data_IF_838095226475
#
_entry.id   IF_838095226475
#
_cell.length_a   1.000
_cell.length_b   1.000
_cell.length_c   1.000
_cell.angle_alpha   90.00
_cell.angle_beta   90.00
_cell.angle_gamma   90.00
#
_symmetry.space_group_name_H-M   'P 1'
#
loop_
_entity.id
_entity.type
_entity.pdbx_description
1 polymer ?
#
# COMPACT_ATOMS: atom_id res chain seq x y z
N UNK A 1 31.84 22.52 28.94
CA UNK A 1 30.64 22.23 28.20
C UNK A 1 29.94 21.39 28.42
N UNK A 2 28.48 21.39 29.67
CA UNK A 2 28.22 20.34 30.53
C UNK A 2 27.91 19.14 30.02
N UNK A 3 27.79 19.21 29.11
CA UNK A 3 27.95 17.66 28.27
C UNK A 3 26.16 17.02 27.97
N UNK A 4 24.88 18.30 28.47
CA UNK A 4 23.38 18.06 28.71
C UNK A 4 22.66 17.97 27.48
N UNK A 5 23.64 18.50 26.38
CA UNK A 5 22.45 18.42 25.14
C UNK A 5 21.75 17.28 24.66
N UNK A 6 20.69 17.00 25.16
CA UNK A 6 19.50 15.44 24.94
C UNK A 6 18.79 15.97 23.69
N UNK A 7 18.34 15.24 22.79
CA UNK A 7 17.81 14.94 21.50
C UNK A 7 16.22 14.82 21.93
N UNK A 8 15.01 16.00 22.26
CA UNK A 8 14.02 15.56 22.33
C UNK A 8 12.95 15.59 21.32
N UNK A 9 12.45 14.73 21.30
CA UNK A 9 11.23 14.69 20.35
C UNK A 9 10.04 15.18 20.29
N UNK A 10 9.47 16.04 19.06
CA UNK A 10 8.22 16.54 19.38
C UNK A 10 7.15 16.29 17.68
N UNK A 11 6.42 16.22 18.12
CA UNK A 11 5.32 15.86 16.97
C UNK A 11 4.80 17.24 17.02
N UNK A 12 5.11 17.74 15.69
CA UNK A 12 4.45 19.20 14.87
C UNK A 12 3.39 18.58 13.87
N UNK A 13 2.45 19.29 14.29
CA UNK A 13 1.31 19.24 13.00
C UNK A 13 1.76 19.56 11.93
N UNK A 14 1.38 19.32 11.10
CA UNK A 14 1.80 19.46 9.46
C UNK A 14 0.64 19.28 8.46
N UNK A 15 0.94 20.01 7.02
CA UNK A 15 0.64 19.22 5.68
C UNK A 15 1.90 19.13 5.01
N UNK A 16 2.27 17.84 4.93
CA UNK A 16 3.14 17.33 4.14
C UNK A 16 2.57 16.61 3.04
N UNK A 17 1.74 15.56 3.19
CA UNK A 17 1.46 14.80 1.81
C UNK A 17 0.04 15.72 1.56
N UNK A 18 0.48 16.08 0.33
CA UNK A 18 -0.21 16.90 -0.88
C UNK A 18 -0.17 16.48 -2.27
N UNK A 19 -1.07 16.18 -3.21
CA UNK A 19 -0.92 15.50 -4.34
C UNK A 19 -0.35 13.91 -4.57
N UNK A 20 -1.05 13.42 -3.49
CA UNK A 20 -0.32 11.73 -3.57
C UNK A 20 -1.49 10.90 -3.71
N UNK A 21 -0.69 9.69 -4.42
CA UNK A 21 -1.70 8.46 -4.41
C UNK A 21 -1.66 7.95 -2.68
N UNK A 22 -2.79 7.77 -2.27
CA UNK A 22 -3.82 6.79 -1.54
C UNK A 22 -3.69 6.12 -1.26
N UNK A 23 -3.01 4.51 -0.82
CA UNK A 23 -3.82 3.34 -0.83
C UNK A 23 -4.67 3.43 0.83
N UNK A 24 -5.70 2.91 0.25
CA UNK A 24 -6.64 3.23 1.91
C UNK A 24 -6.93 1.88 1.80
N UNK A 25 -8.64 1.51 2.67
CA UNK A 25 -9.22 0.61 2.34
C UNK A 25 -8.65 -0.89 1.88
N UNK A 26 -7.96 -2.07 2.98
CA UNK A 26 -7.38 -3.28 2.30
C UNK A 26 -8.50 -4.27 3.36
N UNK A 27 -9.61 -4.92 2.86
CA UNK A 27 -10.32 -5.95 3.40
C UNK A 27 -11.13 -7.16 2.88
N UNK A 28 -10.87 -8.18 3.74
CA UNK A 28 -11.20 -9.20 2.77
C UNK A 28 -12.06 -9.77 3.81
N UNK A 29 -13.45 -10.06 4.07
CA UNK A 29 -14.14 -10.66 4.69
C UNK A 29 -13.94 -12.27 4.92
N UNK A 30 -13.59 -12.72 6.20
CA UNK A 30 -13.50 -14.20 6.89
C UNK A 30 -13.29 -15.31 5.46
N UNK A 31 -14.73 -15.52 5.04
CA UNK A 31 -14.98 -16.71 4.78
C UNK A 31 -14.44 -16.66 2.91
N UNK A 32 -13.80 -15.05 2.45
CA UNK A 32 -12.77 -15.13 0.93
C UNK A 32 -11.38 -15.07 1.66
N UNK A 33 -11.02 -15.23 2.54
CA UNK A 33 -9.54 -15.41 2.88
C UNK A 33 -9.30 -16.49 2.38
N UNK A 34 -8.80 -16.63 1.20
CA UNK A 34 -7.90 -17.81 0.59
C UNK A 34 -6.37 -17.77 0.30
N UNK A 35 -5.93 -18.70 -0.35
CA UNK A 35 -4.72 -18.55 -0.93
C UNK A 35 -4.82 -17.67 -1.82
N UNK A 36 -3.71 -16.37 -2.23
CA UNK A 36 -3.38 -15.50 -2.75
C UNK A 36 -4.29 -14.81 -2.77
N UNK A 37 -5.91 -14.20 -2.49
CA UNK A 37 -6.89 -13.53 -2.25
C UNK A 37 -6.26 -11.97 -1.67
N UNK A 38 -5.77 -12.36 -0.78
CA UNK A 38 -4.82 -10.73 -0.37
C UNK A 38 -3.98 -10.40 -0.94
N UNK A 39 -2.81 -11.05 -1.58
CA UNK A 39 -1.65 -10.72 -2.61
C UNK A 39 -2.44 -9.91 -3.50
N UNK A 40 -3.49 -10.70 -4.34
CA UNK A 40 -4.60 -10.01 -5.37
C UNK A 40 -5.37 -9.10 -5.15
N UNK A 41 -6.23 -8.71 -4.32
CA UNK A 41 -6.48 -7.80 -3.72
C UNK A 41 -5.38 -6.22 -3.28
N UNK A 42 -4.35 -6.70 -3.06
CA UNK A 42 -3.44 -5.62 -2.43
C UNK A 42 -2.57 -5.42 -3.71
N UNK A 43 -1.72 -6.45 -4.79
CA UNK A 43 -1.43 -5.86 -5.91
C UNK A 43 -1.95 -6.04 -7.25
N UNK A 44 -2.84 -5.91 -7.55
CA UNK A 44 -3.56 -5.49 -8.55
C UNK A 44 -4.58 -4.16 -8.90
N UNK A 45 -3.86 -2.83 -7.71
CA UNK A 45 -4.10 -2.16 -7.25
C UNK A 45 -2.76 -1.46 -8.15
N UNK A 46 -1.32 -1.83 -7.09
CA UNK A 46 0.10 -1.64 -8.57
C UNK A 46 -0.12 -1.79 -9.72
N UNK A 47 -0.57 -3.02 -10.46
CA UNK A 47 -0.51 -3.55 -11.90
C UNK A 47 -1.91 -2.41 -12.41
N UNK A 48 -2.51 -1.90 -11.47
CA UNK A 48 -3.78 -1.18 -12.57
C UNK A 48 -2.59 0.59 -12.42
N UNK A 49 -1.91 0.69 -11.54
CA UNK A 49 -1.02 1.87 -11.39
C UNK A 49 0.12 2.07 -12.33
N UNK A 50 0.72 0.57 -12.84
CA UNK A 50 1.69 0.86 -13.78
C UNK A 50 1.17 0.62 -15.30
N UNK A 51 0.08 0.30 -15.56
CA UNK A 51 -0.51 0.28 -16.56
C UNK A 51 -0.98 1.69 -16.95
N UNK A 52 -1.55 2.56 -15.99
CA UNK A 52 -2.11 3.79 -16.00
C UNK A 52 -1.39 4.84 -15.31
N UNK A 53 -0.08 5.05 -15.63
CA UNK A 53 1.58 5.54 -14.62
C UNK A 53 1.29 7.18 -14.43
N UNK A 54 0.82 8.07 -15.99
CA UNK A 54 0.27 9.23 -15.96
C UNK A 54 -0.76 9.66 -14.87
N UNK A 55 -1.90 8.74 -14.50
CA UNK A 55 -2.68 9.26 -14.04
C UNK A 55 -2.05 9.37 -12.28
N UNK A 56 -1.48 8.82 -11.84
CA UNK A 56 -0.64 8.76 -10.42
C UNK A 56 0.24 9.67 -10.23
N UNK A 57 0.15 10.77 -9.45
CA UNK A 57 0.95 11.77 -8.62
C UNK A 57 2.74 10.70 -8.64
N UNK A 58 3.77 11.12 -8.17
CA UNK A 58 4.96 10.28 -8.20
C UNK A 58 5.33 9.75 -6.66
N UNK A 59 4.78 10.37 -6.16
CA UNK A 59 4.39 9.83 -4.44
C UNK A 59 3.35 9.00 -4.44
N UNK A 60 3.20 7.74 -3.56
CA UNK A 60 2.11 7.24 -2.83
C UNK A 60 2.73 6.79 -1.39
N UNK A 61 1.35 6.99 -0.97
CA UNK A 61 1.14 6.86 0.70
C UNK A 61 0.39 5.63 0.97
N UNK A 62 0.28 4.81 2.35
CA UNK A 62 -0.63 4.56 3.14
C UNK A 62 -0.39 4.93 4.69
N UNK A 63 -1.81 5.24 5.18
CA UNK A 63 -2.04 5.70 6.28
C UNK A 63 -2.71 4.24 7.37
N UNK A 64 -1.75 4.02 7.97
CA UNK A 64 -1.75 2.53 8.88
C UNK A 64 -2.46 2.80 10.44
N UNK A 65 -3.51 2.14 10.58
CA UNK A 65 -4.05 2.34 11.14
C UNK A 65 -3.33 1.87 12.81
N UNK A 66 -3.26 2.96 13.36
CA UNK A 66 -2.31 2.85 15.00
C UNK A 66 -3.11 1.72 16.22
N UNK A 67 -2.47 2.09 17.30
CA UNK A 67 -2.57 0.76 18.41
C UNK A 67 -4.12 1.47 18.77
N UNK A 68 -5.02 0.56 19.22
CA UNK A 68 -6.14 0.19 20.14
C UNK A 68 -6.63 -0.92 20.51
N UNK A 69 -7.51 -0.83 21.63
CA UNK A 69 -7.29 -1.98 22.44
C UNK A 69 -8.88 -2.47 21.52
N UNK A 70 -9.21 -3.72 22.56
CA UNK A 70 -10.46 -4.31 21.71
C UNK A 70 -12.05 -3.45 21.94
N UNK A 71 -11.86 -2.37 23.08
CA UNK A 71 -12.92 -1.57 22.75
C UNK A 71 -12.84 -0.29 22.29
N UNK A 72 -11.93 -0.06 20.86
CA UNK A 72 -11.42 0.64 20.41
C UNK A 72 -10.60 1.62 20.67
N UNK A 73 -10.15 1.77 21.72
CA UNK A 73 -9.65 2.89 22.72
C UNK A 73 -7.76 3.13 22.06
N UNK A 74 -7.91 4.14 22.26
CA UNK A 74 -6.55 3.97 21.86
C UNK A 74 -5.84 4.87 22.67
N UNK A 75 -4.64 4.37 23.36
CA UNK A 75 -3.93 5.29 24.26
C UNK A 75 -2.95 6.52 23.99
N UNK A 76 -2.99 6.96 22.79
CA UNK A 76 -2.36 8.22 22.58
C UNK A 76 -3.98 9.17 22.56
N UNK A 77 -5.00 8.75 21.62
CA UNK A 77 -5.79 9.18 21.66
C UNK A 77 -6.31 9.88 23.23
N UNK A 78 -6.39 8.83 23.85
CA UNK A 78 -6.67 9.45 25.36
C UNK A 78 -6.06 10.21 26.48
N UNK A 79 -4.84 9.78 25.93
CA UNK A 79 -3.92 11.10 26.73
C UNK A 79 -4.01 12.61 26.16
N UNK A 80 -4.61 12.41 24.52
CA UNK A 80 -4.60 13.73 23.65
C UNK A 80 -6.26 14.48 24.21
N UNK A 81 -7.06 13.17 24.56
CA UNK A 81 -8.15 13.78 25.13
C UNK A 81 -8.61 14.63 27.11
N UNK A 82 -7.59 13.82 27.56
CA UNK A 82 -7.22 14.39 28.61
C UNK A 82 -6.66 16.01 29.24
N UNK A 83 -5.95 16.13 28.02
CA UNK A 83 -5.13 17.31 28.06
C UNK A 83 -5.78 18.39 26.76
N UNK A 84 -6.45 18.20 25.55
CA UNK A 84 -6.42 19.18 24.88
C UNK A 84 -8.27 19.12 24.84
N UNK A 85 -8.86 18.06 24.40
CA UNK A 85 -10.06 17.32 23.52
C UNK A 85 -11.08 16.88 24.38
N UNK A 86 -12.53 17.23 24.51
CA UNK A 86 -13.43 16.76 24.98
C UNK A 86 -14.43 16.26 23.53
N UNK A 87 -14.10 14.99 23.17
CA UNK A 87 -14.70 14.02 22.08
C UNK A 87 -14.07 12.46 22.29
N UNK A 88 -14.57 12.04 22.44
CA UNK A 88 -14.60 10.38 22.06
C UNK A 88 -14.26 9.99 20.66
N UNK A 89 -13.01 9.13 21.15
CA UNK A 89 -12.32 8.60 19.64
C UNK A 89 -13.52 7.73 18.65
N UNK A 90 -14.16 6.93 19.11
CA UNK A 90 -15.37 6.30 18.09
C UNK A 90 -16.18 7.92 17.30
N UNK A 91 -16.44 8.76 18.02
CA UNK A 91 -17.18 9.84 17.59
C UNK A 91 -16.42 10.46 16.12
N UNK A 92 -15.20 10.81 16.68
CA UNK A 92 -13.51 11.44 15.73
C UNK A 92 -13.42 10.66 14.81
N UNK A 93 -13.15 9.06 14.77
CA UNK A 93 -13.16 8.03 13.86
C UNK A 93 -14.05 8.36 13.15
N UNK A 94 -15.76 8.45 13.17
CA UNK A 94 -16.75 8.46 12.50
C UNK A 94 -16.59 9.95 11.41
N UNK A 95 -16.26 10.72 12.30
CA UNK A 95 -16.86 12.32 11.73
C UNK A 95 -15.48 12.23 10.50
N UNK A 96 -14.32 11.69 10.67
CA UNK A 96 -13.31 11.68 9.86
C UNK A 96 -13.38 10.60 8.88
N UNK A 97 -14.10 9.83 8.95
CA UNK A 97 -14.34 8.72 8.06
C UNK A 97 -15.92 9.02 7.22
N UNK A 98 -16.20 10.19 7.68
CA UNK A 98 -17.30 10.79 7.05
C UNK A 98 -16.79 12.04 6.17
N UNK A 99 -15.60 12.47 5.84
CA UNK A 99 -14.95 13.40 5.01
C UNK A 99 -15.02 14.48 6.03
N UNK A 100 -15.45 14.94 7.32
CA UNK A 100 -15.80 15.85 7.76
C UNK A 100 -13.97 16.07 8.31
N UNK A 101 -13.01 17.27 8.29
CA UNK A 101 -12.10 17.30 9.23
C UNK A 101 -12.33 18.50 9.33
N UNK A 102 -13.02 19.80 9.16
CA UNK A 102 -13.08 21.05 9.72
C UNK A 102 -12.74 21.25 11.27
N UNK A 103 -13.19 20.56 11.54
CA UNK A 103 -13.12 20.32 13.19
C UNK A 103 -11.18 20.07 13.64
N UNK A 104 -10.53 19.75 12.97
CA UNK A 104 -9.50 19.30 13.53
C UNK A 104 -8.10 20.34 13.83
N UNK A 105 -8.71 21.83 12.80
CA UNK A 105 -8.11 23.01 13.53
C UNK A 105 -8.46 23.48 15.01
N UNK A 106 -9.78 22.93 15.00
CA UNK A 106 -10.16 23.17 16.33
C UNK A 106 -10.01 22.52 17.32
N UNK A 107 -9.49 21.34 17.54
CA UNK A 107 -9.05 20.04 18.11
C UNK A 107 -7.98 20.00 18.68
N UNK A 108 -7.14 20.32 17.31
CA UNK A 108 -5.48 19.93 17.62
C UNK A 108 -4.50 21.06 18.19
N UNK A 109 -3.86 20.75 18.84
CA UNK A 109 -2.69 21.87 19.79
C UNK A 109 -2.17 22.28 18.25
N UNK A 110 -2.29 23.67 18.42
CA UNK A 110 -1.23 24.76 17.07
C UNK A 110 0.67 24.62 17.62
N UNK A 111 0.78 24.59 18.95
CA UNK A 111 2.05 24.04 19.16
C UNK A 111 3.02 22.76 19.27
N UNK A 112 3.95 22.70 19.10
CA UNK A 112 4.53 21.04 19.01
C UNK A 112 4.11 20.29 20.22
N UNK A 113 3.84 19.26 20.38
CA UNK A 113 3.65 18.19 21.66
C UNK A 113 5.52 17.48 21.34
N UNK A 114 5.95 18.19 23.01
CA UNK A 114 7.17 17.29 23.22
C UNK A 114 6.94 15.79 23.78
N UNK A 115 7.70 14.80 23.06
CA UNK A 115 7.13 13.19 23.57
C UNK A 115 7.32 12.88 24.97
N UNK A 116 8.42 13.57 25.06
CA UNK A 116 9.00 13.40 26.72
C UNK A 116 7.44 14.12 27.54
N UNK A 117 6.72 14.65 27.47
CA UNK A 117 5.83 15.09 27.97
C UNK A 117 4.64 14.48 28.19
N UNK A 118 4.41 13.61 26.84
CA UNK A 118 3.37 12.40 26.70
C UNK A 118 3.82 11.25 27.95
N UNK A 119 2.18 10.73 28.32
CA UNK A 119 2.13 9.69 28.61
C UNK A 119 3.04 8.55 28.32
N UNK A 120 3.82 7.57 29.16
CA UNK A 120 4.28 6.43 28.88
C UNK A 120 3.71 5.42 27.85
N UNK A 121 2.51 5.23 28.36
CA UNK A 121 1.49 4.26 27.36
C UNK A 121 1.18 5.03 25.82
N UNK A 122 1.00 6.45 26.23
CA UNK A 122 0.91 7.23 24.77
C UNK A 122 1.95 6.80 24.16
N UNK A 123 2.96 7.26 24.33
CA UNK A 123 4.72 7.64 23.81
C UNK A 123 4.88 5.95 23.07
N UNK A 124 4.41 5.00 23.92
CA UNK A 124 4.90 3.92 23.04
C UNK A 124 4.01 3.11 22.17
N UNK A 125 2.52 4.08 21.81
CA UNK A 125 2.10 3.64 20.60
C UNK A 125 2.53 4.36 19.33
N UNK A 126 3.03 5.75 19.61
CA UNK A 126 3.07 6.58 18.62
C UNK A 126 4.35 5.71 17.29
N UNK A 127 4.16 5.81 16.05
CA UNK A 127 4.33 5.25 14.80
C UNK A 127 4.51 3.76 15.10
N UNK A 128 3.34 3.00 16.13
CA UNK A 128 3.12 1.78 16.06
C UNK A 128 1.56 0.97 15.04
N UNK A 129 1.25 0.55 14.78
CA UNK A 129 0.58 -0.23 13.77
C UNK A 129 -0.40 -0.83 14.75
N UNK A 130 -1.45 -0.99 14.67
CA UNK A 130 -2.62 -1.91 15.24
C UNK A 130 -2.26 -3.60 14.58
N UNK A 131 -2.32 -4.72 15.73
CA UNK A 131 -1.22 -5.53 15.61
C UNK A 131 -2.31 -6.38 13.93
N UNK A 132 -3.42 -5.94 13.66
CA UNK A 132 -4.46 -6.48 12.57
C UNK A 132 -3.68 -5.72 11.56
N UNK A 133 -3.05 -4.71 11.60
CA UNK A 133 -2.50 -3.60 10.58
C UNK A 133 -0.97 -4.24 10.23
N UNK A 134 -0.51 -5.07 10.49
CA UNK A 134 1.11 -5.70 10.62
C UNK A 134 1.36 -6.37 9.02
N UNK A 135 0.06 -7.04 9.05
CA UNK A 135 0.37 -7.74 7.52
C UNK A 135 0.27 -6.67 6.32
N UNK A 136 -0.35 -5.97 6.66
CA UNK A 136 -0.52 -5.10 5.82
C UNK A 136 0.98 -4.32 5.66
N UNK A 137 1.37 -3.85 6.34
CA UNK A 137 2.37 -3.23 7.20
C UNK A 137 3.48 -4.08 6.11
N UNK A 138 3.88 -5.34 6.58
CA UNK A 138 4.76 -6.16 5.64
C UNK A 138 4.48 -6.28 4.62
N UNK A 139 3.37 -6.12 3.62
CA UNK A 139 2.80 -5.96 2.16
C UNK A 139 3.81 -5.06 1.35
N UNK A 140 3.26 -3.76 2.01
CA UNK A 140 3.82 -2.42 1.58
C UNK A 140 5.93 -2.87 1.86
N UNK A 141 5.85 -3.07 3.23
CA UNK A 141 7.60 -2.90 2.80
C UNK A 141 7.96 -3.69 2.16
N UNK A 142 7.44 -4.71 1.86
CA UNK A 142 8.39 -5.90 0.55
C UNK A 142 7.90 -4.81 -0.74
N UNK A 143 7.21 -4.04 -1.45
CA UNK A 143 6.70 -3.63 -2.27
C UNK A 143 7.68 -2.29 -2.59
N UNK A 144 8.38 -1.87 -1.19
CA UNK A 144 9.56 -0.37 -1.07
C UNK A 144 8.68 0.61 -0.05
N UNK A 145 8.07 0.83 0.68
CA UNK A 145 7.24 1.54 1.51
C UNK A 145 8.22 1.28 2.92
N UNK A 146 8.53 3.04 3.31
CA UNK A 146 8.94 3.25 4.32
C UNK A 146 8.52 4.19 5.30
N UNK A 147 8.86 4.16 6.55
CA UNK A 147 7.74 5.42 7.21
C UNK A 147 9.04 6.45 7.02
N UNK A 148 8.57 7.50 7.29
CA UNK A 148 9.09 8.94 7.66
C UNK A 148 8.99 9.58 8.31
N UNK A 149 8.76 9.19 9.80
CA UNK A 149 8.44 9.96 10.78
C UNK A 149 7.20 10.22 10.83
N UNK A 150 6.07 10.04 9.65
CA UNK A 150 4.83 11.16 9.93
C UNK A 150 4.25 9.97 10.72
N UNK A 151 2.86 10.43 11.46
CA UNK A 151 1.91 9.76 12.12
C UNK A 151 0.82 10.32 12.26
N UNK A 152 -0.56 9.49 12.33
CA UNK A 152 -1.92 9.85 12.41
C UNK A 152 -2.26 10.85 13.47
N UNK A 153 -3.16 12.01 13.47
CA UNK A 153 -3.32 12.83 14.24
C UNK A 153 -3.89 12.17 15.45
N UNK A 154 -4.82 11.23 14.99
CA UNK A 154 -5.57 10.50 15.96
C UNK A 154 -5.15 9.42 16.80
N UNK A 155 -4.39 8.40 16.79
CA UNK A 155 -4.41 6.89 16.61
C UNK A 155 -2.31 7.00 17.02
N UNK A 156 -1.60 8.23 15.93
CA UNK A 156 -0.19 7.82 16.28
C UNK A 156 0.03 6.69 15.29
N UNK A 157 -0.58 6.17 14.48
CA UNK A 157 -0.53 5.30 13.32
C UNK A 157 0.74 5.50 12.43
N UNK A 158 1.51 4.88 12.00
CA UNK A 158 2.53 5.56 10.93
C UNK A 158 1.73 5.37 9.52
N UNK A 159 1.99 6.80 9.13
CA UNK A 159 2.25 7.19 7.72
C UNK A 159 3.31 6.24 7.08
N UNK A 160 3.21 5.32 5.99
CA UNK A 160 4.31 5.06 5.25
C UNK A 160 4.28 5.66 3.52
N UNK A 161 5.81 5.91 2.53
CA UNK A 161 5.93 6.47 1.42
C UNK A 161 6.58 5.38 0.92
N UNK A 162 6.16 5.92 -0.61
CA UNK A 162 7.28 5.20 -1.85
C UNK A 162 7.16 6.09 -3.00
N UNK A 163 8.06 5.98 -3.40
CA UNK A 163 7.67 6.94 -5.01
C UNK A 163 7.09 5.79 -5.94
N UNK A 164 5.52 6.28 -6.52
CA UNK A 164 4.86 5.89 -7.41
C UNK A 164 5.53 4.58 -8.05
N UNK A 165 6.38 5.05 -9.07
CA UNK A 165 7.62 4.83 -9.87
C UNK A 165 8.10 3.24 -9.88
N UNK A 166 8.62 3.29 -7.90
CA UNK A 166 9.55 2.72 -7.31
C UNK A 166 8.90 1.33 -6.80
N UNK A 167 7.57 1.02 -6.94
CA UNK A 167 7.03 0.29 -6.18
C UNK A 167 7.08 -1.06 -6.76
N UNK A 168 7.69 -1.88 -5.85
CA UNK A 168 7.94 -3.29 -6.92
C UNK A 168 7.13 -4.08 -7.78
N UNK A 169 6.20 -4.13 -7.38
CA UNK A 169 5.29 -4.62 -8.15
C UNK A 169 4.57 -3.50 -9.45
N UNK A 170 4.85 -2.26 -9.17
CA UNK A 170 4.76 -1.48 -10.49
C UNK A 170 6.08 -1.68 -11.50
N UNK A 171 7.27 -1.59 -11.38
CA UNK A 171 8.09 -2.09 -12.26
C UNK A 171 8.02 -3.50 -12.43
N UNK A 172 7.88 -4.10 -11.81
CA UNK A 172 8.14 -5.77 -12.47
C UNK A 172 6.84 -6.20 -12.94
N UNK A 173 5.67 -6.13 -12.89
CA UNK A 173 4.37 -6.07 -13.60
C UNK A 173 4.94 -6.33 -15.48
N UNK A 174 4.68 -7.09 -16.05
CA UNK A 174 5.48 -6.37 -17.27
C UNK A 174 3.55 -6.75 -18.54
N UNK A 175 3.83 -6.42 -19.96
CA UNK A 175 2.47 -5.99 -20.63
C UNK A 175 3.00 -7.77 -21.41
N UNK A 176 2.20 -8.22 -21.69
CA UNK A 176 2.77 -9.74 -22.53
C UNK A 176 1.49 -9.87 -23.15
N UNK A 177 1.47 -10.77 -24.18
CA UNK A 177 0.77 -11.12 -24.95
C UNK A 177 -0.06 -12.61 -24.78
N UNK A 178 -1.36 -12.49 -24.84
CA UNK A 178 -2.04 -13.43 -24.38
C UNK A 178 -2.90 -14.11 -25.37
N UNK A 179 -2.35 -16.04 -25.05
CA UNK A 179 -2.81 -16.64 -25.96
C UNK A 179 -3.74 -18.16 -25.79
N UNK A 180 -5.01 -17.61 -26.36
CA UNK A 180 -6.32 -18.32 -26.04
C UNK A 180 -6.05 -20.00 -26.36
N UNK A 181 -6.09 -21.08 -25.36
CA UNK A 181 -5.49 -22.28 -25.47
C UNK A 181 -7.17 -23.05 -25.78
N UNK A 182 -7.22 -23.04 -26.79
CA UNK A 182 -8.77 -24.15 -27.23
C UNK A 182 -8.63 -25.63 -27.29
N UNK A 183 -7.54 -26.61 -26.71
CA UNK A 183 -7.49 -27.73 -26.63
C UNK A 183 -7.89 -27.58 -25.12
N UNK A 184 -9.22 -27.56 -24.25
CA UNK A 184 -9.91 -27.80 -23.49
C UNK A 184 -9.44 -28.31 -21.82
N UNK A 185 -9.29 -27.59 -21.09
CA UNK A 185 -8.84 -27.96 -19.35
C UNK A 185 -8.57 -28.95 -18.99
N UNK A 186 -7.09 -29.41 -19.95
CA UNK A 186 -6.28 -30.33 -19.15
C UNK A 186 -5.21 -29.89 -19.39
N UNK A 187 -4.58 -29.62 -18.08
CA UNK A 187 -3.11 -28.91 -17.40
C UNK A 187 -2.99 -27.67 -18.14
N UNK A 188 -3.71 -26.23 -17.55
CA UNK A 188 -2.70 -24.98 -16.73
C UNK A 188 -2.18 -25.77 -15.73
N UNK A 189 -1.21 -26.11 -15.67
CA UNK A 189 -0.86 -26.81 -14.67
C UNK A 189 -0.74 -26.58 -13.50
N UNK A 190 -1.46 -27.60 -12.57
CA UNK A 190 -1.41 -27.60 -11.24
C UNK A 190 0.22 -27.36 -10.49
N UNK A 191 0.70 -27.14 -11.30
CA UNK A 191 1.99 -27.11 -10.87
C UNK A 191 2.80 -25.38 -11.10
N UNK A 192 2.06 -25.28 -11.67
CA UNK A 192 1.92 -23.47 -12.37
C UNK A 192 2.44 -22.74 -10.87
N UNK A 193 3.14 -21.51 -11.22
CA UNK A 193 3.07 -20.39 -9.83
C UNK A 193 1.73 -19.43 -10.42
N UNK A 194 1.58 -18.90 -9.25
CA UNK A 194 0.71 -17.72 -8.90
C UNK A 194 1.03 -16.36 -9.92
N UNK A 195 0.41 -15.95 -11.18
CA UNK A 195 0.19 -14.81 -11.51
C UNK A 195 -1.01 -14.20 -11.50
N UNK A 196 -0.95 -13.10 -11.04
CA UNK A 196 -1.82 -12.02 -11.22
C UNK A 196 -1.68 -11.25 -12.30
N UNK A 197 -2.93 -11.86 -13.05
CA UNK A 197 -3.05 -11.16 -14.52
C UNK A 197 -4.31 -10.22 -14.88
N UNK A 198 -4.18 -8.81 -15.56
CA UNK A 198 -5.20 -7.80 -16.13
C UNK A 198 -5.62 -8.05 -17.59
N UNK A 199 -6.46 -7.08 -17.45
CA UNK A 199 -6.47 -6.73 -18.97
C UNK A 199 -5.97 -5.06 -18.66
N UNK A 200 -6.01 -4.53 -20.04
CA UNK A 200 -5.28 -3.16 -19.93
C UNK A 200 -6.05 -2.10 -19.82
N UNK A 201 -7.58 -2.31 -19.93
CA UNK A 201 -8.39 -1.44 -20.20
C UNK A 201 -8.57 -0.43 -18.86
N UNK A 202 -9.01 0.66 -18.31
CA UNK A 202 -9.18 1.75 -17.52
C UNK A 202 -11.05 1.07 -17.31
N UNK A 203 -12.26 1.34 -18.04
CA UNK A 203 -13.32 0.80 -18.10
C UNK A 203 -13.54 -0.17 -18.36
N UNK A 204 -14.16 -1.08 -17.58
CA UNK A 204 -14.43 -2.53 -17.20
C UNK A 204 -12.72 -3.41 -16.93
N UNK A 205 -12.19 -2.32 -16.27
CA UNK A 205 -10.95 -3.56 -15.57
C UNK A 205 -11.33 -4.73 -14.68
N UNK A 206 -10.39 -5.84 -15.30
CA UNK A 206 -10.41 -7.02 -15.09
C UNK A 206 -9.07 -7.78 -14.53
N UNK A 207 -9.31 -8.20 -13.45
CA UNK A 207 -7.55 -8.95 -12.82
C UNK A 207 -8.16 -10.71 -12.42
N UNK A 208 -7.07 -11.39 -12.38
CA UNK A 208 -7.62 -12.31 -11.70
C UNK A 208 -6.05 -13.33 -11.58
N UNK A 209 -5.99 -14.45 -10.92
CA UNK A 209 -5.30 -15.29 -10.41
C UNK A 209 -4.73 -16.34 -11.36
N UNK A 210 -3.85 -16.91 -11.98
CA UNK A 210 -3.46 -17.62 -13.09
C UNK A 210 -2.85 -18.63 -12.32
N UNK A 211 -2.63 -19.74 -12.69
CA UNK A 211 -1.00 -20.55 -11.90
C UNK A 211 -0.61 -21.01 -13.87
N UNK A 212 0.10 -20.30 -14.21
CA UNK A 212 1.05 -20.48 -15.30
C UNK A 212 3.02 -20.88 -14.94
N UNK A 213 3.34 -20.93 -15.87
CA UNK A 213 4.92 -21.39 -15.67
C UNK A 213 5.41 -20.13 -16.37
N UNK A 214 6.04 -19.20 -15.25
CA UNK A 214 7.09 -17.97 -15.11
C UNK A 214 7.36 -18.15 -15.91
N UNK A 215 8.57 -19.22 -16.78
CA UNK A 215 9.50 -19.10 -17.67
C UNK A 215 8.52 -18.73 -19.31
N UNK A 216 7.24 -19.01 -19.09
CA UNK A 216 6.69 -18.27 -20.38
C UNK A 216 6.29 -16.82 -20.39
N UNK A 217 6.53 -16.05 -19.14
CA UNK A 217 5.97 -14.87 -18.80
C UNK A 217 7.20 -14.34 -19.33
N UNK A 218 8.95 -14.80 -19.30
CA UNK A 218 10.10 -14.07 -19.61
C UNK A 218 10.17 -14.29 -21.48
N UNK A 219 9.05 -15.23 -21.74
CA UNK A 219 8.70 -14.98 -23.66
C UNK A 219 8.10 -14.16 -24.00
N UNK A 220 7.26 -13.47 -23.20
CA UNK A 220 5.96 -12.18 -23.33
C UNK A 220 5.10 -12.67 -23.36
N UNK A 221 4.68 -14.04 -23.19
CA UNK A 221 3.34 -14.52 -23.53
C UNK A 221 2.18 -15.18 -21.90
N UNK A 222 1.71 -15.43 -22.03
CA UNK A 222 1.08 -15.99 -21.09
C UNK A 222 -0.29 -16.80 -21.77
N UNK A 223 -0.52 -18.30 -21.45
CA UNK A 223 -1.20 -18.98 -21.96
C UNK A 223 -2.68 -19.05 -20.76
N UNK A 224 -3.87 -18.55 -22.04
CA UNK A 224 -5.19 -18.58 -21.25
C UNK A 224 -6.49 -19.55 -21.57
N UNK A 225 -7.13 -20.25 -20.62
CA UNK A 225 -8.32 -20.53 -20.93
C UNK A 225 -9.17 -19.77 -21.50
N UNK A 226 -10.22 -20.15 -22.49
CA UNK A 226 -11.51 -19.64 -22.84
C UNK A 226 -12.37 -19.00 -21.74
N UNK A 227 -12.64 -19.70 -20.55
CA UNK A 227 -13.16 -18.76 -19.55
C UNK A 227 -12.04 -18.06 -18.52
N UNK A 228 -10.75 -18.21 -18.67
CA UNK A 228 -10.08 -17.04 -18.15
C UNK A 228 -9.89 -15.50 -19.42
N UNK A 229 -10.14 -16.10 -20.08
CA UNK A 229 -9.86 -14.75 -21.16
C UNK A 229 -11.61 -14.45 -21.25
N UNK A 230 -13.14 -15.45 -21.03
CA UNK A 230 -13.95 -14.46 -21.12
C UNK A 230 -14.24 -13.52 -19.61
N UNK A 231 -14.17 -14.46 -18.87
CA UNK A 231 -13.16 -13.67 -17.20
C UNK A 231 -12.78 -12.08 -17.34
N UNK A 232 -12.14 -12.29 -17.98
CA UNK A 232 -10.70 -11.17 -18.23
C UNK A 232 -11.56 -9.84 -19.12
N UNK A 233 -12.40 -10.30 -20.07
CA UNK A 233 -12.97 -9.63 -21.18
C UNK A 233 -11.81 -9.64 -22.58
N UNK A 234 -11.58 -10.49 -22.84
CA UNK A 234 -9.90 -10.39 -23.69
C UNK A 234 -11.06 -10.92 -25.00
N UNK A 235 -10.25 -10.03 -26.10
CA UNK A 235 -10.25 -10.40 -27.35
C UNK A 235 -8.81 -11.78 -27.64
N UNK A 236 -8.83 -12.39 -28.92
CA UNK A 236 -7.87 -13.09 -29.27
C UNK A 236 -7.12 -11.92 -29.57
N UNK A 237 -5.54 -12.31 -29.17
CA UNK A 237 -4.51 -11.58 -29.21
C UNK A 237 -4.18 -10.55 -28.65
N UNK A 238 -4.95 -10.34 -28.08
CA UNK A 238 -5.20 -9.08 -26.57
C UNK A 238 -4.32 -9.05 -25.86
N UNK A 239 -3.23 -8.03 -25.45
CA UNK A 239 -2.43 -7.68 -24.37
C UNK A 239 -2.87 -8.06 -22.96
N UNK A 240 -2.48 -8.62 -21.67
CA UNK A 240 -2.49 -8.69 -20.84
C UNK A 240 -1.55 -8.12 -19.92
N UNK A 241 -1.36 -7.49 -18.97
CA UNK A 241 -0.27 -7.17 -17.24
C UNK A 241 -0.20 -8.03 -16.81
N UNK A 242 0.93 -8.71 -16.79
CA UNK A 242 1.01 -10.12 -15.62
C UNK A 242 2.32 -9.68 -14.77
N UNK A 243 1.54 -10.07 -13.55
CA UNK A 243 2.33 -9.49 -12.01
C UNK A 243 2.73 -11.02 -11.30
N UNK A 244 3.76 -12.00 -11.05
CA UNK A 244 3.88 -12.93 -10.59
C UNK A 244 3.77 -12.60 -9.21
N UNK A 245 3.09 -13.53 -8.20
CA UNK A 245 2.75 -13.63 -6.71
C UNK A 245 3.88 -14.04 -5.89
N UNK A 246 4.72 -15.37 -6.69
CA UNK A 246 5.84 -15.67 -6.09
C UNK A 246 6.92 -14.67 -5.56
N UNK A 247 7.81 -15.02 -4.76
CA UNK A 247 9.35 -14.35 -4.73
C UNK A 247 10.05 -14.89 -5.57
N UNK A 248 9.91 -14.07 -6.92
CA UNK A 248 11.58 -14.21 -8.00
C UNK A 248 10.30 -12.61 -8.98
N UNK A 249 11.54 -11.98 -9.37
CA UNK A 249 11.35 -10.69 -9.70
C UNK A 249 11.41 -11.22 -11.08
N UNK A 250 10.73 -10.69 -12.27
CA UNK A 250 10.87 -10.71 -13.50
C UNK A 250 12.29 -9.75 -14.32
N UNK A 251 13.18 -10.38 -14.80
CA UNK A 251 14.24 -9.57 -15.14
C UNK A 251 13.90 -8.82 -16.16
N UNK A 252 13.83 -7.82 -15.95
CA UNK A 252 13.91 -6.24 -16.56
C UNK A 252 14.24 -6.25 -17.96
N UNK A 253 13.84 -5.85 -19.16
CA UNK A 253 15.05 -5.28 -20.06
C UNK A 253 15.70 -4.94 -19.64
N UNK A 254 17.07 -4.81 -20.20
CA UNK A 254 18.06 -4.00 -19.60
C UNK A 254 17.86 -2.56 -20.35
N UNK A 255 17.64 -1.33 -19.64
CA UNK A 255 17.58 -0.05 -19.79
C UNK A 255 19.24 0.61 -19.56
N UNK A 256 20.05 0.83 -19.99
CA UNK A 256 21.38 1.23 -19.58
C UNK A 256 20.72 3.00 -19.35
N UNK A 257 20.99 2.87 -17.57
CA UNK A 257 21.01 4.66 -17.56
C UNK A 257 22.72 4.41 -16.27
N UNK A 258 23.11 5.56 -17.39
CA UNK A 258 24.39 5.86 -16.81
C UNK A 258 24.48 6.70 -15.15
N UNK A 259 25.54 6.25 -14.08
CA UNK A 259 25.36 6.45 -13.03
C UNK A 259 25.52 8.05 -12.58
N UNK A 260 25.14 8.77 -12.07
CA UNK A 260 25.19 10.28 -11.79
C UNK A 260 24.64 9.97 -9.90
N UNK A 261 26.14 10.71 -9.35
CA UNK A 261 25.86 10.91 -7.94
C UNK A 261 25.50 11.92 -7.55
N UNK A 262 23.99 11.44 -6.49
CA UNK A 262 23.24 12.18 -6.28
C UNK A 262 23.69 13.02 -5.22
N UNK A 263 24.47 14.05 -4.63
CA UNK A 263 24.55 14.26 -3.23
C UNK A 263 23.69 14.98 -2.83
N UNK A 264 23.84 14.36 -1.41
CA UNK A 264 22.46 15.18 -0.28
C UNK A 264 22.50 16.80 0.30
N UNK A 265 21.59 17.58 -0.42
CA UNK A 265 21.49 18.79 0.35
C UNK A 265 20.33 18.66 0.97
N UNK A 266 20.25 19.01 2.78
CA UNK A 266 19.13 19.32 3.59
C UNK A 266 18.76 20.66 3.49
N UNK A 267 17.21 21.43 3.12
CA UNK A 267 16.90 22.42 3.67
C UNK A 267 15.34 22.28 4.17
#
# INVERSE_FOLDING_TARGET
>A
ELGLRRSVGALTRCVHYRNCTEFCSLYLRPDFRRANAGKLLSKVRFAFISQHLDRFPNLAIAQMRGVADDQGQSPFWDWLRDHFIDLDFSQVTQLAGAGSLDFVEDLMPSLPLYTHLVSNPARAVIGQVHPDTRPALAMLKAEGFRHRGMVDLFDAGPTVECRTDSISSVRESALVSAEISTTGNQHLTDTGRPVLVTNTGLEGFRAMVVNTDTHALASGRIELSTKQADALDLSVGASVRALPLGQQAIPAASIHVTDSAEVHYAL
#
